data_IF_638126942168
#
_entry.id   IF_638126942168
#
_cell.length_a   1.000
_cell.length_b   1.000
_cell.length_c   1.000
_cell.angle_alpha   90.00
_cell.angle_beta   90.00
_cell.angle_gamma   90.00
#
_symmetry.space_group_name_H-M   'P 1'
#
loop_
_entity.id
_entity.type
_entity.pdbx_description
1 polymer ?
#
# COMPACT_ATOMS: atom_id res chain seq x y z
N UNK A 1 33.25 24.36 5.51
CA UNK A 1 34.25 24.43 5.58
C UNK A 1 34.61 23.53 4.26
N UNK A 2 35.40 24.32 2.98
CA UNK A 2 35.19 23.62 1.69
C UNK A 2 36.87 22.89 2.02
N UNK A 3 36.85 22.27 1.48
CA UNK A 3 38.02 21.52 0.99
C UNK A 3 37.98 20.63 -0.75
N UNK A 4 38.42 21.27 -1.67
CA UNK A 4 38.60 20.70 -2.91
C UNK A 4 39.71 19.94 -3.08
N UNK A 5 39.70 19.10 -3.42
CA UNK A 5 40.90 18.31 -4.11
C UNK A 5 40.82 17.95 -5.56
N UNK A 6 42.14 18.48 -5.84
CA UNK A 6 41.80 18.93 -7.72
C UNK A 6 43.02 17.77 -7.91
N UNK A 7 43.07 16.71 -8.74
CA UNK A 7 44.12 15.93 -9.41
C UNK A 7 44.65 16.86 -9.90
N UNK A 8 46.01 16.86 -10.33
CA UNK A 8 47.39 17.73 -10.81
C UNK A 8 47.30 16.38 -11.83
N UNK A 9 46.76 16.62 -13.13
CA UNK A 9 47.56 15.63 -14.23
C UNK A 9 48.87 16.37 -14.96
N UNK A 10 49.78 15.83 -14.52
CA UNK A 10 51.26 15.95 -15.49
C UNK A 10 51.02 15.40 -16.59
N UNK A 11 51.35 15.93 -17.55
CA UNK A 11 51.50 15.77 -18.45
C UNK A 11 52.97 15.02 -19.45
N UNK A 12 53.50 14.08 -18.96
CA UNK A 12 54.86 13.58 -19.21
C UNK A 12 54.96 13.65 -21.04
N UNK A 13 55.29 14.95 -21.99
CA UNK A 13 55.40 14.47 -23.09
C UNK A 13 57.04 14.08 -23.70
N UNK A 14 56.61 13.11 -23.73
CA UNK A 14 57.92 11.56 -24.13
C UNK A 14 57.70 12.06 -25.90
N UNK A 15 59.22 13.11 -26.40
CA UNK A 15 59.23 13.29 -27.70
C UNK A 15 59.47 11.67 -28.05
N UNK A 16 58.92 11.58 -29.36
CA UNK A 16 58.91 10.17 -29.94
C UNK A 16 60.14 10.54 -31.35
N UNK A 17 61.21 9.89 -31.28
CA UNK A 17 62.16 10.01 -32.58
C UNK A 17 61.55 9.56 -34.00
N UNK A 18 61.75 10.82 -35.00
CA UNK A 18 61.16 11.06 -36.08
C UNK A 18 61.92 9.82 -36.50
N UNK A 19 61.83 8.68 -37.02
CA UNK A 19 62.18 7.51 -38.00
C UNK A 19 61.22 8.15 -39.02
N UNK A 20 62.46 8.52 -39.69
CA UNK A 20 62.00 8.80 -41.55
C UNK A 20 61.52 7.32 -42.28
N UNK A 21 60.46 6.95 -42.58
CA UNK A 21 60.45 5.69 -43.22
C UNK A 21 60.63 5.58 -44.72
N UNK A 22 61.20 4.47 -45.01
CA UNK A 22 61.82 3.73 -46.13
C UNK A 22 60.51 3.91 -47.08
N UNK A 23 59.71 3.71 -48.02
CA UNK A 23 58.79 4.11 -49.06
C UNK A 23 58.06 2.17 -48.54
N UNK A 24 59.18 1.38 -48.45
CA UNK A 24 58.46 -0.10 -47.99
C UNK A 24 57.39 -0.34 -47.02
N UNK A 25 57.81 0.82 -45.79
CA UNK A 25 57.55 0.59 -44.65
C UNK A 25 56.11 1.14 -44.49
N UNK A 26 56.01 2.62 -45.14
CA UNK A 26 55.24 3.49 -45.32
C UNK A 26 53.95 2.62 -46.28
N UNK A 27 53.87 1.66 -46.71
CA UNK A 27 53.32 0.95 -47.89
C UNK A 27 52.55 -0.10 -47.35
N UNK A 28 53.64 -1.16 -46.42
CA UNK A 28 53.00 -1.88 -45.53
C UNK A 28 51.94 -1.36 -44.19
N UNK A 29 52.37 -0.03 -43.68
CA UNK A 29 51.46 0.67 -42.87
C UNK A 29 49.74 0.77 -42.91
N UNK A 30 50.28 1.32 -44.44
CA UNK A 30 48.78 1.70 -45.49
C UNK A 30 48.08 0.51 -45.57
N UNK A 31 48.66 -0.68 -45.99
CA UNK A 31 48.03 -1.56 -45.85
C UNK A 31 47.44 -2.71 -44.98
N UNK A 32 48.30 -2.35 -43.51
CA UNK A 32 47.26 -2.93 -42.34
C UNK A 32 46.49 -1.32 -41.76
N UNK A 33 46.35 -0.44 -42.37
CA UNK A 33 45.35 0.56 -41.47
C UNK A 33 43.99 0.40 -42.77
N UNK A 34 44.56 -0.03 -44.21
CA UNK A 34 43.26 -0.17 -44.96
C UNK A 34 42.37 -1.80 -44.51
N UNK A 35 43.26 -2.50 -43.34
CA UNK A 35 42.28 -3.90 -43.36
C UNK A 35 41.89 -3.75 -41.79
N UNK A 36 41.85 -2.70 -41.20
CA UNK A 36 41.51 -2.37 -40.14
C UNK A 36 39.99 -1.58 -40.69
N UNK A 37 39.73 -1.09 -41.68
CA UNK A 37 38.69 -0.16 -42.10
C UNK A 37 37.42 -1.25 -42.70
N UNK A 38 37.85 -2.51 -42.15
CA UNK A 38 36.91 -3.46 -43.56
C UNK A 38 35.78 -4.67 -42.51
N UNK A 39 35.56 -4.16 -41.23
CA UNK A 39 34.63 -5.04 -40.45
C UNK A 39 33.46 -3.69 -40.16
N UNK A 40 32.75 -3.46 -40.60
CA UNK A 40 31.15 -2.50 -40.47
C UNK A 40 30.61 -3.61 -40.04
N UNK A 41 30.17 -4.20 -39.15
CA UNK A 41 28.89 -5.53 -38.91
C UNK A 41 28.31 -4.85 -39.48
N UNK A 42 27.47 -5.06 -40.17
CA UNK A 42 25.95 -4.75 -40.96
C UNK A 42 25.21 -5.84 -39.40
N UNK A 43 25.06 -5.18 -38.00
CA UNK A 43 23.79 -5.21 -37.60
C UNK A 43 22.63 -5.32 -38.28
N UNK A 44 22.17 -6.16 -38.71
CA UNK A 44 20.33 -6.65 -39.83
C UNK A 44 19.60 -6.58 -38.41
N UNK A 45 19.58 -4.86 -38.53
CA UNK A 45 18.19 -5.09 -37.49
C UNK A 45 17.05 -5.79 -37.55
N UNK A 46 17.05 -6.81 -37.02
CA UNK A 46 15.93 -7.72 -37.05
C UNK A 46 14.88 -6.64 -36.69
N UNK A 47 13.40 -6.59 -37.62
CA UNK A 47 12.48 -6.02 -37.16
C UNK A 47 11.76 -6.40 -35.81
N UNK A 48 11.92 -5.73 -34.99
CA UNK A 48 11.77 -6.19 -33.89
C UNK A 48 9.76 -6.18 -33.84
N UNK A 49 9.54 -7.83 -33.99
CA UNK A 49 8.48 -8.14 -33.73
C UNK A 49 8.25 -8.01 -31.52
N UNK A 50 7.40 -6.39 -31.64
CA UNK A 50 6.92 -6.55 -30.34
C UNK A 50 6.04 -7.61 -30.26
N UNK A 51 6.15 -9.13 -29.83
CA UNK A 51 5.33 -10.08 -29.62
C UNK A 51 5.40 -9.43 -27.96
N UNK A 52 4.36 -9.17 -27.29
CA UNK A 52 3.32 -8.80 -26.21
C UNK A 52 3.32 -10.39 -25.33
N UNK A 53 4.41 -10.62 -24.68
CA UNK A 53 4.37 -11.42 -23.99
C UNK A 53 5.11 -11.42 -22.96
N UNK A 54 5.07 -11.98 -21.40
CA UNK A 54 5.54 -12.05 -20.18
C UNK A 54 6.68 -12.14 -20.53
N UNK A 55 7.90 -11.66 -19.30
CA UNK A 55 8.69 -11.28 -19.43
C UNK A 55 9.10 -12.64 -18.50
N UNK A 56 8.49 -13.14 -17.35
CA UNK A 56 8.39 -14.54 -16.70
C UNK A 56 7.05 -15.05 -17.00
N UNK A 57 6.75 -16.52 -16.84
CA UNK A 57 5.39 -16.87 -17.30
C UNK A 57 5.91 -18.39 -16.37
N UNK A 58 4.89 -18.57 -15.40
CA UNK A 58 4.93 -19.90 -14.25
C UNK A 58 3.27 -20.71 -15.03
N UNK A 59 3.34 -22.10 -15.09
CA UNK A 59 2.18 -22.61 -15.56
C UNK A 59 1.67 -23.84 -14.83
N UNK A 60 2.71 -23.81 -13.52
CA UNK A 60 2.64 -24.63 -13.03
C UNK A 60 2.88 -24.21 -11.20
N UNK A 61 2.29 -25.41 -10.39
CA UNK A 61 2.56 -25.00 -8.79
C UNK A 61 3.76 -24.18 -8.96
N UNK A 62 3.52 -23.11 -8.30
CA UNK A 62 4.97 -22.44 -8.11
C UNK A 62 4.45 -21.62 -6.54
N UNK A 63 5.80 -22.17 -5.07
CA UNK A 63 5.59 -21.46 -4.65
C UNK A 63 6.66 -20.61 -4.29
N UNK A 64 6.10 -19.32 -3.82
CA UNK A 64 7.07 -18.06 -3.87
C UNK A 64 7.00 -17.22 -2.34
N UNK A 65 8.64 -17.23 -1.91
CA UNK A 65 8.74 -16.63 -0.26
C UNK A 65 9.17 -15.01 -0.48
N UNK A 66 8.82 -14.62 0.00
CA UNK A 66 8.82 -12.43 -0.16
C UNK A 66 9.52 -12.43 1.63
N UNK A 67 11.01 -11.87 1.23
CA UNK A 67 11.81 -11.24 2.38
C UNK A 67 11.59 -9.59 2.27
N UNK A 68 11.41 -9.34 3.55
CA UNK A 68 11.85 -8.01 3.62
C UNK A 68 13.11 -7.75 4.57
N UNK A 69 14.07 -7.35 4.37
CA UNK A 69 15.27 -6.98 5.35
C UNK A 69 15.48 -8.68 6.18
N UNK A 70 15.47 -9.42 5.58
CA UNK A 70 16.10 -11.14 5.78
C UNK A 70 14.49 -11.75 6.84
N UNK A 71 13.43 -10.69 7.18
CA UNK A 71 12.60 -11.31 7.88
C UNK A 71 11.70 -11.67 6.45
N UNK A 72 10.67 -12.87 6.85
CA UNK A 72 9.47 -13.45 6.28
C UNK A 72 8.46 -12.67 5.70
N UNK A 73 8.07 -12.01 5.18
CA UNK A 73 6.78 -11.04 4.74
C UNK A 73 5.78 -11.70 4.69
N UNK A 74 5.52 -12.65 3.90
CA UNK A 74 4.70 -13.36 2.81
C UNK A 74 5.06 -14.85 2.30
N UNK A 75 4.06 -15.95 2.44
CA UNK A 75 4.51 -16.99 1.27
C UNK A 75 2.99 -16.93 -0.01
N UNK A 76 3.20 -17.17 -0.76
CA UNK A 76 2.37 -17.35 -2.01
C UNK A 76 2.58 -18.64 -2.68
N UNK A 77 1.40 -19.82 -2.80
CA UNK A 77 1.18 -20.45 -3.66
C UNK A 77 0.18 -20.09 -4.83
N UNK A 78 0.66 -20.31 -6.13
CA UNK A 78 -0.15 -20.39 -7.41
C UNK A 78 0.27 -21.18 -8.32
N UNK A 79 -0.73 -21.33 -9.02
CA UNK A 79 -0.90 -22.14 -10.14
C UNK A 79 -0.22 -21.88 -11.60
N UNK A 80 -0.11 -20.45 -11.60
CA UNK A 80 -0.15 -19.53 -12.42
C UNK A 80 0.47 -18.12 -12.34
N UNK A 81 1.41 -17.68 -12.26
CA UNK A 81 1.99 -16.21 -12.68
C UNK A 81 2.65 -15.56 -14.30
N UNK A 82 1.92 -14.48 -13.99
CA UNK A 82 2.88 -13.77 -15.21
C UNK A 82 3.74 -12.82 -14.57
N UNK A 83 4.48 -12.35 -15.28
CA UNK A 83 5.24 -10.87 -14.83
C UNK A 83 5.84 -10.36 -16.46
N UNK A 84 5.16 -8.88 -16.46
CA UNK A 84 5.01 -8.12 -17.27
C UNK A 84 5.84 -6.76 -16.78
N UNK A 85 7.13 -6.59 -17.81
CA UNK A 85 8.51 -5.37 -16.98
C UNK A 85 7.66 -4.47 -17.85
N UNK A 86 7.51 -4.51 -18.96
CA UNK A 86 6.77 -3.31 -19.92
C UNK A 86 5.55 -2.87 -18.70
N UNK A 87 4.71 -3.68 -18.24
CA UNK A 87 3.25 -3.08 -17.86
C UNK A 87 3.99 -2.66 -16.31
N UNK A 88 4.91 -3.05 -15.86
CA UNK A 88 5.12 -2.97 -14.13
C UNK A 88 4.08 -3.90 -13.22
N UNK A 89 3.46 -4.97 -13.75
CA UNK A 89 2.60 -5.85 -13.36
C UNK A 89 3.09 -7.25 -13.01
N UNK A 90 2.60 -7.73 -11.62
CA UNK A 90 2.55 -9.66 -11.63
C UNK A 90 0.91 -9.67 -11.94
N UNK A 91 0.84 -10.87 -12.59
CA UNK A 91 -0.64 -11.92 -12.19
C UNK A 91 -0.59 -12.91 -11.88
N UNK A 92 -1.98 -13.14 -11.05
CA UNK A 92 -1.38 -14.37 -10.27
C UNK A 92 -2.53 -15.33 -9.89
N UNK A 93 -3.21 -16.39 -10.24
CA UNK A 93 -3.92 -17.28 -10.02
C UNK A 93 -3.67 -18.53 -10.12
N UNK A 94 -4.55 -19.59 -8.74
CA UNK A 94 -5.18 -18.71 -7.89
C UNK A 94 -4.21 -18.36 -6.83
N UNK A 95 -4.70 -17.25 -5.71
CA UNK A 95 -4.32 -16.70 -4.89
C UNK A 95 -4.04 -17.51 -3.30
N UNK A 96 -3.20 -17.68 -3.09
CA UNK A 96 -3.23 -18.80 -1.63
C UNK A 96 -1.92 -17.82 -0.76
N UNK A 97 -2.07 -17.27 0.20
CA UNK A 97 -0.70 -16.28 0.44
C UNK A 97 -1.07 -16.20 2.14
N UNK A 98 -0.13 -16.50 3.05
CA UNK A 98 0.31 -16.50 4.76
C UNK A 98 0.97 -14.92 4.64
N UNK A 99 0.67 -14.55 4.99
CA UNK A 99 1.32 -12.97 5.52
C UNK A 99 1.80 -12.65 7.44
N UNK A 100 2.66 -12.48 6.98
CA UNK A 100 3.71 -12.38 7.79
C UNK A 100 4.46 -10.83 8.37
N UNK A 101 4.03 -10.97 9.95
CA UNK A 101 4.81 -9.42 10.69
C UNK A 101 6.09 -9.19 10.71
N UNK A 102 6.33 -8.29 10.84
CA UNK A 102 8.33 -7.78 11.39
C UNK A 102 8.82 -8.71 12.11
N UNK A 103 8.35 -9.25 13.13
CA UNK A 103 9.15 -10.31 13.77
C UNK A 103 8.70 -11.82 13.25
N UNK A 104 7.94 -12.08 12.16
CA UNK A 104 7.63 -13.38 11.27
C UNK A 104 6.62 -14.16 12.28
N UNK A 105 5.85 -13.62 12.85
CA UNK A 105 4.64 -14.06 13.13
C UNK A 105 3.42 -13.80 11.73
N UNK A 106 2.67 -15.21 11.60
CA UNK A 106 1.77 -14.91 10.95
C UNK A 106 0.53 -14.15 11.40
N UNK A 107 0.42 -13.30 10.72
CA UNK A 107 -0.73 -11.97 10.85
C UNK A 107 -1.47 -12.48 10.08
N UNK A 108 -2.11 -12.83 8.78
CA UNK A 108 -3.04 -12.70 7.85
C UNK A 108 -2.79 -14.33 6.98
N UNK A 109 -4.20 -15.06 6.81
CA UNK A 109 -4.25 -16.08 5.46
C UNK A 109 -5.01 -15.33 4.39
N UNK A 110 -4.71 -15.08 3.36
CA UNK A 110 -5.60 -15.09 2.24
C UNK A 110 -5.89 -15.39 1.23
N UNK A 111 -6.98 -15.79 0.50
CA UNK A 111 -7.88 -16.78 -0.63
C UNK A 111 -8.26 -15.90 -1.31
N UNK A 112 -8.03 -16.08 -2.62
CA UNK A 112 -9.00 -15.34 -4.45
C UNK A 112 -8.54 -15.91 -5.45
N UNK A 113 -9.35 -15.72 -6.34
CA UNK A 113 -9.36 -16.62 -7.86
C UNK A 113 -8.33 -16.07 -8.10
N UNK A 114 -8.37 -15.02 -7.87
CA UNK A 114 -6.80 -14.26 -8.99
C UNK A 114 -6.12 -12.31 -8.34
N UNK A 115 -4.72 -12.64 -8.46
CA UNK A 115 -4.48 -11.35 -8.04
C UNK A 115 -3.48 -10.73 -9.00
N UNK A 116 -3.87 -9.41 -8.42
CA UNK A 116 -2.52 -8.51 -9.56
C UNK A 116 -1.94 -7.76 -8.62
N UNK A 117 -0.53 -7.51 -8.60
CA UNK A 117 0.64 -6.62 -7.74
C UNK A 117 1.65 -5.46 -8.78
N UNK A 118 1.99 -4.09 -8.20
CA UNK A 118 2.67 -3.87 -8.86
C UNK A 118 4.17 -4.38 -8.73
N UNK A 119 5.24 -4.38 -9.12
CA UNK A 119 6.71 -4.80 -9.42
C UNK A 119 6.86 -4.31 -8.06
N UNK A 120 7.02 -3.67 -7.63
CA UNK A 120 7.66 -3.12 -6.03
C UNK A 120 6.77 -4.22 -4.84
N UNK A 121 5.49 -4.72 -5.13
CA UNK A 121 4.40 -5.56 -4.36
C UNK A 121 3.69 -4.21 -3.14
N UNK A 122 3.72 -3.02 -3.24
CA UNK A 122 3.03 -1.92 -2.64
C UNK A 122 1.46 -2.25 -2.97
N UNK A 123 1.37 -2.60 -3.71
CA UNK A 123 0.00 -2.54 -4.24
C UNK A 123 -0.64 -3.99 -4.79
N UNK A 124 -1.11 -4.43 -3.56
CA UNK A 124 -1.66 -5.93 -4.21
C UNK A 124 -3.47 -6.05 -3.81
N UNK A 125 -3.40 -6.34 -5.22
CA UNK A 125 -5.22 -6.20 -5.61
C UNK A 125 -5.58 -7.72 -5.70
N UNK A 126 -6.89 -8.60 -5.10
CA UNK A 126 -6.99 -9.67 -4.68
C UNK A 126 -8.63 -9.93 -5.50
N UNK A 127 -8.86 -10.43 -6.63
CA UNK A 127 -10.60 -10.43 -7.02
C UNK A 127 -11.00 -12.17 -6.97
N UNK A 128 -12.24 -11.99 -7.04
CA UNK A 128 -13.05 -13.00 -6.81
C UNK A 128 -13.12 -14.00 -5.63
N UNK A 129 -13.93 -14.43 -4.81
CA UNK A 129 -14.12 -15.11 -3.81
C UNK A 129 -12.83 -14.92 -2.93
N UNK A 130 -12.73 -13.74 -2.44
CA UNK A 130 -11.83 -13.55 -1.52
C UNK A 130 -12.07 -13.83 -0.25
N UNK A 131 -11.45 -14.19 0.18
CA UNK A 131 -11.76 -14.34 1.98
C UNK A 131 -10.08 -14.08 2.06
N UNK A 132 -10.30 -14.00 3.41
CA UNK A 132 -9.05 -13.36 4.68
C UNK A 132 -9.49 -13.82 5.98
N UNK A 133 -8.14 -14.54 6.06
CA UNK A 133 -8.53 -15.13 7.82
C UNK A 133 -7.41 -14.98 8.93
N UNK A 134 -7.67 -13.96 10.19
CA UNK A 134 -6.60 -13.51 10.83
C UNK A 134 -6.17 -15.20 11.70
N UNK A 135 -5.61 -15.46 12.48
CA UNK A 135 -5.34 -16.63 13.03
C UNK A 135 -6.18 -15.94 14.97
N UNK A 136 -6.48 -15.37 15.22
CA UNK A 136 -7.65 -15.10 16.39
C UNK A 136 -9.04 -15.41 15.55
N UNK A 137 -9.33 -15.77 14.30
CA UNK A 137 -10.72 -16.24 14.07
C UNK A 137 -11.04 -15.25 13.25
N UNK A 138 -11.22 -13.44 13.24
CA UNK A 138 -11.62 -12.64 12.48
C UNK A 138 -11.27 -13.11 10.96
N UNK A 139 -12.56 -12.83 10.14
CA UNK A 139 -12.43 -12.61 8.68
C UNK A 139 -12.97 -12.35 7.73
N UNK A 140 -12.59 -11.80 6.55
CA UNK A 140 -13.81 -11.18 5.98
C UNK A 140 -13.73 -11.99 4.51
N UNK A 141 -14.70 -11.91 3.56
CA UNK A 141 -15.18 -12.39 2.50
C UNK A 141 -15.56 -11.13 1.68
N UNK A 142 -14.94 -10.79 0.76
CA UNK A 142 -15.32 -9.71 -0.16
C UNK A 142 -15.25 -10.29 -2.17
N UNK A 143 -15.27 -9.98 -3.02
CA UNK A 143 -15.68 -9.79 -4.21
C UNK A 143 -14.17 -9.54 -4.47
N UNK A 144 -13.73 -8.57 -3.70
CA UNK A 144 -12.07 -7.89 -4.39
C UNK A 144 -11.25 -7.00 -2.71
N UNK A 145 -10.48 -6.93 -2.80
CA UNK A 145 -9.60 -6.92 -1.83
C UNK A 145 -8.49 -5.81 -2.25
N UNK A 146 -8.00 -4.67 -1.94
CA UNK A 146 -6.34 -4.45 -1.96
C UNK A 146 -5.87 -3.92 -1.02
N UNK A 147 -4.85 -4.62 -0.90
CA UNK A 147 -4.02 -4.10 -0.02
C UNK A 147 -2.57 -3.16 -0.43
N UNK A 148 -2.86 -1.86 0.29
CA UNK A 148 -1.51 -1.02 0.49
C UNK A 148 -0.90 -1.13 1.67
N UNK A 149 0.24 -1.97 1.02
CA UNK A 149 1.35 -2.37 1.97
C UNK A 149 2.20 -1.03 2.60
N UNK A 150 2.59 -0.12 1.49
CA UNK A 150 3.29 1.21 2.06
C UNK A 150 2.38 1.61 3.45
N UNK A 151 1.00 1.67 3.19
CA UNK A 151 -0.16 2.77 4.65
C UNK A 151 -0.51 1.47 5.45
N UNK A 152 0.04 0.01 5.33
CA UNK A 152 -0.29 -1.22 5.89
C UNK A 152 -2.16 -1.15 5.89
N UNK A 153 -2.62 -0.93 5.05
CA UNK A 153 -4.30 -0.51 4.86
C UNK A 153 -4.54 -1.69 3.66
N UNK A 154 -5.88 -2.54 4.41
CA UNK A 154 -6.69 -3.36 3.40
C UNK A 154 -8.00 -2.49 3.49
N UNK A 155 -8.52 -2.46 1.94
CA UNK A 155 -9.50 -1.81 1.84
C UNK A 155 -10.05 -2.60 0.24
N UNK A 156 -11.74 -2.17 0.64
CA UNK A 156 -12.35 -2.38 -1.00
C UNK A 156 -13.74 -1.69 -0.87
N UNK A 157 -14.17 -1.27 -2.08
CA UNK A 157 -15.39 -0.63 -2.51
C UNK A 157 -16.83 -1.65 -2.40
N UNK A 158 -16.37 -3.52 -2.59
CA UNK A 158 -17.51 -3.88 -2.88
C UNK A 158 -17.88 -4.49 -1.60
N UNK A 159 -18.91 -5.33 -1.49
CA UNK A 159 -19.91 -5.80 -0.57
C UNK A 159 -18.99 -6.85 0.21
N UNK A 160 -19.25 -6.43 1.67
CA UNK A 160 -18.41 -7.32 2.29
C UNK A 160 -19.19 -8.03 3.63
N UNK A 161 -18.37 -9.30 3.58
CA UNK A 161 -19.04 -9.98 5.27
C UNK A 161 -17.79 -10.32 6.03
N UNK A 162 -17.69 -9.70 7.63
CA UNK A 162 -17.02 -9.35 8.11
C UNK A 162 -17.32 -10.49 9.56
N UNK A 163 -16.60 -11.51 9.89
CA UNK A 163 -16.56 -11.97 11.23
C UNK A 163 -15.41 -11.55 12.06
N UNK A 164 -16.30 -11.17 13.45
CA UNK A 164 -15.39 -10.52 14.38
C UNK A 164 -14.84 -11.70 15.17
N UNK A 165 -13.47 -11.69 15.88
CA UNK A 165 -13.25 -12.42 16.58
C UNK A 165 -13.83 -13.20 18.05
N UNK A 166 -15.18 -12.28 18.52
CA UNK A 166 -16.15 -12.91 19.33
C UNK A 166 -17.45 -13.44 18.54
N UNK A 167 -17.12 -13.36 17.08
CA UNK A 167 -18.41 -14.61 16.21
C UNK A 167 -18.90 -13.46 15.81
N UNK A 168 -19.16 -12.31 15.98
CA UNK A 168 -20.99 -11.28 15.19
C UNK A 168 -19.94 -11.10 13.68
N UNK A 169 -21.25 -11.42 13.06
CA UNK A 169 -21.44 -11.29 11.84
C UNK A 169 -21.98 -9.84 11.32
N UNK A 170 -21.27 -8.96 10.94
CA UNK A 170 -21.43 -7.56 10.05
C UNK A 170 -21.46 -7.74 8.51
N UNK A 171 -22.26 -7.04 7.99
CA UNK A 171 -22.14 -6.93 6.66
C UNK A 171 -22.37 -5.47 5.85
N UNK A 172 -22.06 -5.44 4.64
CA UNK A 172 -22.17 -3.95 3.90
C UNK A 172 -21.36 -3.71 3.07
N UNK A 173 -21.58 -2.61 2.04
CA UNK A 173 -20.34 -2.32 1.21
C UNK A 173 -19.45 -1.12 2.06
N UNK A 174 -18.20 -1.23 0.99
CA UNK A 174 -17.10 -0.80 1.54
C UNK A 174 -16.19 -0.95 2.82
N UNK A 175 -14.83 -1.48 2.65
CA UNK A 175 -14.44 -1.83 4.20
C UNK A 175 -13.03 -1.29 4.08
N UNK A 176 -12.28 -1.03 5.27
CA UNK A 176 -11.28 -0.50 5.60
C UNK A 176 -10.79 -1.53 6.61
N UNK A 177 -9.26 -1.61 6.59
CA UNK A 177 -8.65 -1.81 8.13
C UNK A 177 -7.44 -1.75 7.91
N UNK A 178 -6.69 -2.05 8.78
CA UNK A 178 -5.10 -2.31 9.03
C UNK A 178 -5.03 -3.61 8.33
N UNK A 179 -3.96 -4.12 7.99
CA UNK A 179 -3.34 -5.80 8.08
C UNK A 179 -3.51 -6.52 8.77
N UNK A 180 -3.45 -6.57 10.01
CA UNK A 180 -4.00 -7.06 11.22
C UNK A 180 -5.48 -7.71 11.87
N UNK A 181 -6.41 -6.42 10.64
CA UNK A 181 -7.72 -6.46 11.36
C UNK A 181 -8.37 -5.82 12.92
N UNK A 182 -6.88 -5.62 13.03
CA UNK A 182 -7.46 -5.22 14.93
C UNK A 182 -8.45 -3.90 14.46
N UNK A 183 -8.58 -3.04 13.67
CA UNK A 183 -8.93 -1.54 13.13
C UNK A 183 -9.80 -1.46 12.10
N UNK A 184 -10.80 -1.51 11.91
CA UNK A 184 -11.71 -2.17 10.90
C UNK A 184 -13.11 -1.00 10.71
N UNK A 185 -13.53 -1.02 9.71
CA UNK A 185 -14.94 -0.62 9.59
C UNK A 185 -15.62 -0.68 8.62
N UNK A 186 -17.07 -0.97 8.51
CA UNK A 186 -18.06 -0.82 7.14
C UNK A 186 -18.05 0.43 6.96
N UNK A 187 -18.71 0.99 5.68
CA UNK A 187 -18.21 2.24 5.00
C UNK A 187 -20.39 2.75 5.24
N UNK A 188 -20.58 1.71 4.68
CA UNK A 188 -22.17 1.77 4.05
C UNK A 188 -22.88 0.80 3.93
N UNK A 189 -24.52 0.62 4.40
CA UNK A 189 -25.61 -0.53 4.01
C UNK A 189 -25.44 -1.56 5.22
N UNK A 190 -24.81 -0.89 6.63
CA UNK A 190 -24.20 -1.90 7.49
C UNK A 190 -25.50 -3.15 8.36
N UNK A 191 -25.55 -4.01 8.17
CA UNK A 191 -26.25 -4.99 8.93
C UNK A 191 -25.71 -5.99 9.53
N UNK A 192 -25.79 -6.39 10.89
CA UNK A 192 -25.08 -7.70 11.43
C UNK A 192 -26.20 -8.12 12.74
N UNK A 193 -25.70 -9.50 12.86
CA UNK A 193 -25.93 -10.29 13.64
C UNK A 193 -24.46 -10.30 14.69
N UNK A 194 -25.14 -9.60 16.47
CA UNK A 194 -24.34 -9.78 17.23
C UNK A 194 -24.58 -10.91 18.04
N UNK A 195 -23.39 -11.95 18.52
CA UNK A 195 -23.71 -12.81 19.25
C UNK A 195 -23.51 -12.44 20.54
N UNK A 196 -24.73 -12.89 21.22
CA UNK A 196 -24.28 -12.59 23.00
C UNK A 196 -24.52 -11.32 23.68
N UNK A 197 -24.97 -10.47 22.14
CA UNK A 197 -25.14 -9.06 22.44
C UNK A 197 -25.55 -8.28 24.10
N UNK A 198 -26.81 -9.60 24.55
CA UNK A 198 -27.47 -8.36 25.87
C UNK A 198 -26.83 -9.08 26.67
N UNK A 199 -25.58 -10.24 26.85
CA UNK A 199 -24.86 -10.89 28.26
C UNK A 199 -23.73 -9.64 27.97
N UNK A 200 -22.95 -8.96 26.44
CA UNK A 200 -21.71 -8.07 26.46
C UNK A 200 -22.33 -6.93 27.11
N UNK A 201 -23.59 -6.08 26.94
CA UNK A 201 -24.22 -5.05 27.61
C UNK A 201 -24.44 -5.27 28.55
N UNK A 202 -24.55 -5.92 29.63
CA UNK A 202 -24.78 -6.07 31.22
C UNK A 202 -23.52 -6.08 31.76
N UNK A 203 -22.50 -6.76 31.46
CA UNK A 203 -20.92 -6.68 31.60
C UNK A 203 -20.03 -5.32 31.65
N UNK A 204 -20.55 -4.78 30.68
CA UNK A 204 -20.02 -3.38 30.65
C UNK A 204 -20.80 -2.53 31.24
N UNK A 205 -22.29 -2.44 31.26
CA UNK A 205 -22.74 -1.91 32.26
C UNK A 205 -22.02 -2.14 33.43
N UNK A 206 -22.23 -3.18 34.22
CA UNK A 206 -21.32 -3.44 35.66
C UNK A 206 -20.35 -2.77 35.27
N UNK A 207 -19.46 -3.35 34.63
CA UNK A 207 -17.91 -2.15 34.55
C UNK A 207 -18.09 -0.77 34.68
N UNK A 208 -18.94 0.03 33.95
CA UNK A 208 -19.15 1.36 34.04
C UNK A 208 -19.51 1.14 35.63
N UNK A 209 -20.40 0.80 35.96
CA UNK A 209 -21.05 0.92 37.66
C UNK A 209 -19.83 0.93 38.44
N UNK A 210 -19.39 -0.25 38.56
CA UNK A 210 -17.98 -0.63 39.16
C UNK A 210 -16.63 1.08 39.18
N UNK A 211 -16.55 1.44 38.23
CA UNK A 211 -15.53 2.33 37.51
C UNK A 211 -16.18 3.70 37.67
N UNK A 212 -17.57 4.19 37.89
CA UNK A 212 -17.85 5.12 38.45
C UNK A 212 -17.83 5.05 40.03
N UNK A 213 -17.92 4.14 40.86
CA UNK A 213 -18.30 3.73 42.11
C UNK A 213 -16.56 3.97 42.67
N UNK A 214 -15.41 3.47 41.92
CA UNK A 214 -14.02 3.97 42.42
C UNK A 214 -13.68 5.19 42.57
N UNK A 215 -14.55 5.84 40.91
CA UNK A 215 -14.03 7.35 41.47
C UNK A 215 -14.21 8.61 42.28
N UNK A 216 -13.05 9.03 42.75
CA UNK A 216 -13.69 10.06 44.32
C UNK A 216 -14.31 10.61 43.67
N UNK A 217 -15.74 10.91 44.55
CA UNK A 217 -16.12 12.40 44.41
C UNK A 217 -15.63 14.02 43.86
N UNK A 218 -16.12 14.38 42.55
CA UNK A 218 -15.65 15.25 42.28
C UNK A 218 -15.46 16.17 43.49
N UNK A 219 -14.35 17.27 43.79
CA UNK A 219 -14.72 18.35 44.67
C UNK A 219 -15.56 18.81 44.08
N UNK A 220 -16.51 19.61 45.17
CA UNK A 220 -17.66 20.57 44.88
C UNK A 220 -17.24 21.87 44.65
N UNK A 221 -17.89 22.53 43.40
CA UNK A 221 -17.49 23.28 42.51
C UNK A 221 -17.68 24.95 43.54
N UNK A 222 -16.38 25.23 43.49
CA UNK A 222 -15.66 26.58 44.60
C UNK A 222 -16.97 27.69 44.40
N UNK A 223 -17.38 27.82 45.70
CA UNK A 223 -18.43 29.00 45.65
C UNK A 223 -17.88 30.44 44.90
N UNK A 224 -18.37 30.39 43.87
CA UNK A 224 -18.29 31.85 43.43
C UNK A 224 -18.52 32.80 44.71
N UNK A 225 -17.69 34.18 45.24
CA UNK A 225 -18.02 35.11 45.82
C UNK A 225 -18.12 35.78 45.61
N UNK A 226 -18.69 37.21 46.26
CA UNK A 226 -20.01 37.66 45.19
C UNK A 226 -19.21 39.49 44.67
N UNK A 227 -19.80 39.06 43.38
CA UNK A 227 -19.34 40.18 42.42
C UNK A 227 -19.43 41.58 43.38
N UNK A 228 -18.45 42.62 43.16
CA UNK A 228 -19.19 43.92 43.74
C UNK A 228 -20.12 44.59 42.39
N UNK A 229 -21.10 45.15 42.59
CA UNK A 229 -22.49 45.70 42.00
C UNK A 229 -21.48 47.09 40.98
N UNK A 230 -21.95 46.84 39.46
CA UNK A 230 -21.92 48.25 39.06
C UNK A 230 -23.33 48.23 38.34
N UNK A 231 -23.46 49.55 39.03
CA UNK A 231 -24.99 49.86 38.36
C UNK A 231 -24.96 50.67 37.27
N UNK A 232 -26.05 50.52 36.42
CA UNK A 232 -26.80 51.55 35.53
C UNK A 232 -26.52 51.06 34.07
N UNK A 233 -28.31 51.32 34.21
CA UNK A 233 -29.09 51.97 33.02
C UNK A 233 -29.94 50.71 31.69
N UNK A 234 -30.74 50.42 31.87
CA UNK A 234 -31.90 50.42 30.95
C UNK A 234 -32.07 50.93 29.70
N UNK A 235 -33.16 50.63 28.53
CA UNK A 235 -33.22 49.40 28.27
C UNK A 235 -33.50 50.07 26.09
N UNK A 236 -33.58 48.95 25.93
CA UNK A 236 -34.66 49.07 24.35
C UNK A 236 -33.64 48.57 23.29
N UNK A 237 -33.85 47.54 22.19
CA UNK A 237 -34.80 47.29 20.97
C UNK A 237 -35.16 45.86 20.69
N UNK A 238 -36.07 45.81 20.35
CA UNK A 238 -36.95 44.86 19.22
C UNK A 238 -35.69 44.48 18.12
N UNK A 239 -35.44 43.35 17.81
CA UNK A 239 -34.53 42.68 16.48
C UNK A 239 -35.36 41.26 16.20
N UNK A 240 -35.70 41.46 15.35
CA UNK A 240 -36.81 40.85 14.20
C UNK A 240 -35.78 39.37 14.07
N UNK A 241 -35.92 38.32 13.87
CA UNK A 241 -35.38 36.91 13.52
C UNK A 241 -35.37 37.21 11.94
N UNK A 242 -34.25 36.35 11.52
CA UNK A 242 -34.35 36.71 9.91
C UNK A 242 -34.48 35.26 9.48
N UNK A 243 -35.69 35.27 8.03
CA UNK A 243 -36.45 34.55 7.84
C UNK A 243 -35.62 33.48 6.56
N UNK A 244 -36.03 32.06 7.21
CA UNK A 244 -35.54 31.39 6.22
C UNK A 244 -36.01 31.13 4.70
N UNK A 245 -35.03 31.09 3.75
CA UNK A 245 -35.42 31.33 2.34
C UNK A 245 -35.85 29.95 1.39
N UNK A 246 -36.55 29.69 0.90
CA UNK A 246 -36.52 28.14 0.57
C UNK A 246 -35.72 27.85 -0.50
N UNK A 247 -35.52 26.18 -0.78
CA UNK A 247 -34.63 25.61 -1.84
C UNK A 247 -34.69 26.11 -3.48
N UNK A 248 -34.19 26.55 -4.51
CA UNK A 248 -34.96 26.48 -5.69
C UNK A 248 -35.00 24.97 -6.17
N UNK A 249 -36.48 25.11 -7.07
CA UNK A 249 -36.93 24.02 -7.36
C UNK A 249 -36.20 23.76 -9.36
N UNK A 250 -36.29 22.18 -9.61
CA UNK A 250 -35.40 22.33 -10.46
C UNK A 250 -36.51 22.72 -11.88
N UNK A 251 -35.77 23.01 -12.96
CA UNK A 251 -36.42 22.72 -14.13
C UNK A 251 -35.62 21.74 -15.15
N UNK A 252 -35.96 20.74 -15.83
CA UNK A 252 -36.18 19.78 -17.06
C UNK A 252 -35.12 18.86 -16.95
#
# INVERSE_FOLDING_TARGET
MQDLVRPVVQSVARRVPCCRPNGVSALLMAACFAMLLGCEEIEEEKPWIHVDRPQMLFTDTTLLDCYDKDVLSWKMKTAYLERWADKEVVFVRPVLVDIYDSVGERVAFLRADSGRMDMKFTYVYAYGHVYALTPKGASVRADSLLWNKGDNLVKTDSYVRVVSEDGDVLQGKGFVSDAHMDNWRILSNVTGIFQDAAKRMKEEDKKQAEELEKKPPAPPPAARGPVPGANGATPAAKGTPPSQSPPPRGQK
#
